data_IF_261629771983
#
_entry.id   IF_261629771983
#
_cell.length_a   1.000
_cell.length_b   1.000
_cell.length_c   1.000
_cell.angle_alpha   90.00
_cell.angle_beta   90.00
_cell.angle_gamma   90.00
#
_symmetry.space_group_name_H-M   'P 1'
#
loop_
_entity.id
_entity.type
_entity.pdbx_description
1 polymer ?
#
# COMPACT_ATOMS: atom_id res chain seq x y z
N UNK A 1 -0.85 -3.07 -6.10
CA UNK A 1 -0.23 -4.38 -5.84
C UNK A 1 1.06 -4.31 -5.61
N UNK A 2 1.92 -5.24 -5.00
CA UNK A 2 2.93 -4.94 -4.27
C UNK A 2 3.66 -6.00 -5.95
N UNK A 3 4.91 -5.13 -6.98
CA UNK A 3 5.29 -6.21 -7.60
C UNK A 3 7.00 -6.76 -7.09
N UNK A 4 7.44 -7.42 -8.04
CA UNK A 4 8.45 -8.01 -8.06
C UNK A 4 9.78 -7.54 -6.97
N UNK A 5 9.73 -6.14 -7.45
CA UNK A 5 11.16 -5.31 -6.94
C UNK A 5 10.29 -4.32 -6.13
N UNK A 6 9.46 -4.40 -5.29
CA UNK A 6 8.63 -4.63 -4.01
C UNK A 6 7.86 -3.07 -4.07
N UNK A 7 8.07 -2.43 -5.34
CA UNK A 7 6.81 -1.29 -5.66
C UNK A 7 5.61 -1.38 -5.39
N UNK A 8 5.24 -0.61 -4.69
CA UNK A 8 3.82 -0.22 -5.06
C UNK A 8 3.81 1.00 -5.92
N UNK A 9 2.88 0.38 -7.65
CA UNK A 9 2.68 1.35 -8.20
C UNK A 9 1.24 1.64 -8.90
N UNK A 10 1.38 3.02 -8.92
CA UNK A 10 -0.50 3.55 -9.59
C UNK A 10 -0.54 2.96 -10.52
N UNK A 11 -2.06 2.82 -10.83
CA UNK A 11 -2.60 3.03 -12.12
C UNK A 11 -2.06 3.25 -13.68
N UNK A 12 -1.20 3.97 -13.79
CA UNK A 12 -0.53 4.61 -14.87
C UNK A 12 1.58 3.96 -14.76
N UNK A 13 1.90 3.05 -14.00
CA UNK A 13 2.76 2.41 -13.36
C UNK A 13 3.99 3.08 -12.34
N UNK A 14 3.54 4.41 -12.29
CA UNK A 14 3.86 5.66 -11.43
C UNK A 14 4.53 4.80 -10.09
N UNK A 15 5.72 5.06 -9.49
CA UNK A 15 6.24 4.65 -8.05
C UNK A 15 5.96 5.32 -6.94
N UNK A 16 5.07 4.83 -6.20
CA UNK A 16 4.19 5.69 -5.32
C UNK A 16 5.03 5.47 -3.84
N UNK A 17 5.22 4.01 -3.46
CA UNK A 17 6.44 3.39 -2.37
C UNK A 17 7.03 2.28 -2.29
N UNK A 18 8.09 2.32 -1.81
CA UNK A 18 8.61 1.00 -2.07
C UNK A 18 8.55 0.13 -0.26
N UNK A 19 8.51 -0.93 -0.30
CA UNK A 19 8.47 -2.06 0.36
C UNK A 19 9.53 -3.03 0.74
N UNK A 20 10.56 -2.84 2.05
CA UNK A 20 11.60 -3.93 2.38
C UNK A 20 11.01 -4.98 2.61
N UNK A 21 11.73 -5.82 1.69
CA UNK A 21 11.46 -7.30 1.62
C UNK A 21 11.29 -8.02 3.13
N UNK A 22 11.59 -7.67 4.14
CA UNK A 22 10.99 -8.22 5.24
C UNK A 22 9.64 -7.86 5.62
N UNK A 23 8.99 -6.86 5.20
CA UNK A 23 7.46 -6.51 5.24
C UNK A 23 6.82 -6.49 4.85
N UNK A 24 7.26 -7.49 2.91
CA UNK A 24 6.15 -7.67 1.90
C UNK A 24 5.08 -8.62 2.26
N UNK A 25 5.46 -10.11 3.11
CA UNK A 25 4.69 -11.29 3.31
C UNK A 25 3.30 -11.09 4.25
N UNK A 26 3.96 -10.01 5.35
CA UNK A 26 2.75 -9.53 6.32
C UNK A 26 2.54 -8.12 5.94
N UNK A 27 2.19 -7.33 4.95
CA UNK A 27 1.94 -6.05 4.88
C UNK A 27 0.19 -6.09 4.68
N UNK A 28 0.32 -5.57 5.69
CA UNK A 28 -1.22 -5.45 5.69
C UNK A 28 -2.03 -3.88 4.68
N UNK A 29 -2.20 -4.96 3.78
CA UNK A 29 -2.97 -4.17 2.49
C UNK A 29 -4.18 -3.30 2.99
N UNK A 30 -4.93 -1.77 2.58
CA UNK A 30 -5.71 -1.23 2.83
C UNK A 30 -6.78 -1.81 2.33
N UNK A 31 -6.66 -3.44 1.70
CA UNK A 31 -7.98 -4.56 1.02
C UNK A 31 -7.95 -5.59 2.06
N UNK A 32 -6.82 -5.39 2.76
CA UNK A 32 -6.61 -6.83 3.38
C UNK A 32 -7.89 -6.50 4.77
N UNK A 33 -8.83 -7.22 5.47
CA UNK A 33 -9.41 -7.20 6.69
C UNK A 33 -8.75 -7.52 7.88
N UNK A 34 -7.98 -8.57 7.90
CA UNK A 34 -6.87 -9.05 8.69
C UNK A 34 -5.56 -9.87 8.22
N UNK A 35 -4.30 -9.73 8.76
CA UNK A 35 -3.16 -10.95 8.52
C UNK A 35 -3.17 -11.72 9.71
N UNK A 36 -3.84 -13.25 9.85
CA UNK A 36 -3.90 -13.60 11.09
C UNK A 36 -3.13 -14.44 11.12
N UNK A 37 -2.14 -14.72 12.17
CA UNK A 37 -0.85 -15.66 12.54
C UNK A 37 0.33 -14.86 12.14
N UNK A 38 1.12 -13.91 12.38
CA UNK A 38 2.06 -13.52 12.58
C UNK A 38 2.03 -11.90 12.63
N UNK A 39 3.49 -11.24 13.37
CA UNK A 39 3.63 -9.95 13.84
C UNK A 39 3.02 -9.01 12.08
N UNK A 40 1.98 -8.39 12.10
CA UNK A 40 1.31 -7.78 10.81
C UNK A 40 2.53 -6.49 10.85
N UNK A 41 2.81 -5.89 9.54
CA UNK A 41 3.60 -4.71 9.06
C UNK A 41 2.35 -3.78 9.14
N UNK A 42 1.52 -2.96 9.62
CA UNK A 42 0.77 -1.46 9.47
C UNK A 42 1.35 -0.69 8.72
N UNK A 43 0.54 0.30 7.34
CA UNK A 43 1.42 1.12 6.95
C UNK A 43 0.71 2.50 7.99
N UNK A 44 1.43 3.36 8.20
CA UNK A 44 0.79 4.04 9.42
C UNK A 44 0.93 5.58 8.19
N UNK A 45 -0.24 5.51 7.71
CA UNK A 45 -0.69 6.58 6.67
C UNK A 45 -1.09 8.00 7.08
N UNK A 46 -1.19 8.29 9.04
CA UNK A 46 -1.91 9.16 9.68
C UNK A 46 -1.27 10.71 9.21
N UNK A 47 0.11 10.71 8.35
CA UNK A 47 1.04 11.79 8.14
C UNK A 47 1.07 12.24 6.72
N UNK A 48 0.17 11.64 5.61
CA UNK A 48 -0.08 11.54 4.10
C UNK A 48 -1.11 12.44 4.09
N UNK A 49 -0.57 13.52 3.20
CA UNK A 49 -1.41 14.65 2.86
C UNK A 49 -3.17 14.14 2.41
N UNK A 50 -3.56 12.62 2.39
CA UNK A 50 -4.53 12.07 1.84
C UNK A 50 -4.79 11.31 2.82
N UNK A 51 -4.45 10.85 4.29
CA UNK A 51 -4.71 10.43 4.99
C UNK A 51 -4.47 8.77 4.32
N UNK A 52 -5.69 7.88 5.01
CA UNK A 52 -5.88 7.08 4.85
C UNK A 52 -6.73 6.95 3.79
N UNK A 53 -7.20 7.76 3.03
CA UNK A 53 -8.03 8.39 1.34
C UNK A 53 -6.36 8.03 0.77
N UNK A 54 -5.16 7.87 0.67
CA UNK A 54 -3.92 7.88 0.16
C UNK A 54 -4.30 6.98 -1.26
N UNK A 55 -5.03 5.55 -1.21
CA UNK A 55 -5.49 5.27 -2.26
C UNK A 55 -6.06 5.40 -3.62
N UNK A 56 -7.34 6.43 -2.54
CA UNK A 56 -8.39 7.10 -4.15
C UNK A 56 -7.08 8.11 -4.59
N UNK A 57 -6.12 8.59 -4.27
CA UNK A 57 -5.12 8.88 -5.40
C UNK A 57 -4.81 8.60 -6.35
N UNK A 58 -4.75 7.34 -6.30
CA UNK A 58 -4.32 6.35 -7.27
C UNK A 58 -5.76 6.00 -8.54
N UNK A 59 -7.03 5.63 -7.67
CA UNK A 59 -8.21 5.92 -8.77
C UNK A 59 -7.96 7.49 -9.29
N UNK A 60 -8.06 6.55 -11.07
CA UNK A 60 -8.56 7.90 -11.74
C UNK A 60 -9.58 8.30 -11.51
N UNK A 61 -9.78 9.81 -11.05
CA UNK A 61 -11.15 10.96 -10.91
C UNK A 61 -12.00 10.35 -12.13
N UNK A 62 -13.09 9.62 -11.61
CA UNK A 62 -13.70 9.17 -12.79
C UNK A 62 -14.54 10.20 -13.37
N UNK A 63 -14.22 11.00 -14.89
CA UNK A 63 -15.21 11.82 -15.06
C UNK A 63 -16.44 10.87 -15.77
#
# INVERSE_FOLDING_TARGET
VIDDDGWIRGDKGELLMWIPLAHRANLHRPSNICVAGKQETRLDVSDFVHGRSWTSCLLPLRR
#
